data_IF_806735598202
#
_entry.id   IF_806735598202
#
_cell.length_a   1.000
_cell.length_b   1.000
_cell.length_c   1.000
_cell.angle_alpha   90.00
_cell.angle_beta   90.00
_cell.angle_gamma   90.00
#
_symmetry.space_group_name_H-M   'P 1'
#
loop_
_entity.id
_entity.type
_entity.pdbx_description
1 polymer ?
#
# COMPACT_ATOMS: atom_id res chain seq x y z
N UNK A 1 -0.89 -11.19 15.30
CA UNK A 1 -0.16 -10.73 13.75
C UNK A 1 -0.84 -11.99 12.93
N UNK A 2 0.09 -13.26 13.42
CA UNK A 2 -0.41 -14.47 11.76
C UNK A 2 -1.79 -14.58 11.50
N UNK A 3 -2.22 -15.01 12.38
CA UNK A 3 -3.98 -15.27 11.60
C UNK A 3 -4.64 -14.54 11.09
N UNK A 4 -3.89 -13.05 10.95
CA UNK A 4 -4.51 -12.20 10.17
C UNK A 4 -3.77 -11.64 9.02
N UNK A 5 -2.58 -12.25 8.81
CA UNK A 5 -1.81 -11.77 7.83
C UNK A 5 -2.29 -13.19 7.26
N UNK A 6 -2.55 -14.52 7.62
CA UNK A 6 -2.78 -15.77 6.89
C UNK A 6 -4.92 -15.14 6.31
N UNK A 7 -5.02 -14.50 6.64
CA UNK A 7 -7.08 -14.56 6.22
C UNK A 7 -6.64 -13.08 5.35
N UNK A 8 -5.98 -12.28 5.64
CA UNK A 8 -5.63 -11.05 4.35
C UNK A 8 -5.35 -11.47 3.15
N UNK A 9 -4.34 -12.44 3.48
CA UNK A 9 -3.54 -12.32 2.40
C UNK A 9 -4.29 -13.38 1.24
N UNK A 10 -5.05 -14.50 2.29
CA UNK A 10 -5.87 -15.39 1.44
C UNK A 10 -6.95 -15.07 0.55
N UNK A 11 -7.38 -13.61 0.60
CA UNK A 11 -8.49 -13.01 -0.23
C UNK A 11 -8.37 -13.06 -2.02
N UNK A 12 -6.65 -12.53 -1.90
CA UNK A 12 -5.95 -12.94 -3.48
C UNK A 12 -6.47 -14.30 -3.80
N UNK A 13 -7.00 -15.34 -3.30
CA UNK A 13 -6.86 -16.56 -3.74
C UNK A 13 -8.24 -16.50 -4.58
N UNK A 14 -9.12 -15.18 -3.98
CA UNK A 14 -10.60 -15.63 -4.66
C UNK A 14 -10.30 -14.77 -6.32
N UNK A 15 -9.29 -14.92 -6.67
CA UNK A 15 -8.88 -14.33 -8.21
C UNK A 15 -8.91 -15.43 -9.05
N UNK A 16 -9.83 -15.43 -10.49
CA UNK A 16 -9.91 -16.30 -11.32
C UNK A 16 -8.49 -17.19 -11.57
N UNK A 17 -7.97 -18.35 -11.77
CA UNK A 17 -6.54 -18.90 -12.82
C UNK A 17 -5.71 -18.31 -11.96
N UNK A 18 -5.35 -17.03 -11.27
CA UNK A 18 -4.09 -16.61 -10.88
C UNK A 18 -4.21 -16.74 -9.17
N UNK A 19 -5.42 -16.70 -8.56
CA UNK A 19 -5.33 -16.67 -7.27
C UNK A 19 -4.34 -17.26 -6.49
N UNK A 20 -4.10 -18.52 -6.50
CA UNK A 20 -3.65 -19.35 -5.27
C UNK A 20 -2.12 -19.41 -5.97
N UNK A 21 -1.46 -19.19 -7.11
CA UNK A 21 -0.18 -18.79 -7.28
C UNK A 21 0.27 -17.14 -6.96
N UNK A 22 -0.46 -16.37 -6.86
CA UNK A 22 -0.66 -15.64 -6.06
C UNK A 22 -0.08 -15.41 -4.88
N UNK A 23 -0.29 -15.97 -4.17
CA UNK A 23 -1.09 -16.51 -2.83
C UNK A 23 0.27 -16.65 -2.35
N UNK A 24 0.86 -17.86 -2.87
CA UNK A 24 1.98 -18.48 -2.43
C UNK A 24 3.09 -18.04 -2.81
N UNK A 25 3.10 -17.27 -3.68
CA UNK A 25 4.02 -16.12 -4.35
C UNK A 25 4.49 -15.47 -3.04
N UNK A 26 3.48 -14.33 -2.89
CA UNK A 26 3.62 -13.26 -1.61
C UNK A 26 4.04 -13.82 -0.13
N UNK A 27 3.75 -15.37 0.20
CA UNK A 27 3.93 -16.36 1.25
C UNK A 27 5.71 -16.08 1.24
N UNK A 28 5.81 -16.77 -0.33
CA UNK A 28 7.12 -17.56 -0.83
C UNK A 28 7.28 -19.20 0.12
N UNK A 29 5.96 -19.59 -0.06
CA UNK A 29 5.95 -20.89 0.23
C UNK A 29 4.38 -21.50 0.47
N UNK A 30 4.13 -22.43 1.37
CA UNK A 30 2.49 -23.05 1.49
C UNK A 30 1.67 -22.08 2.53
N UNK A 31 2.55 -21.54 3.28
CA UNK A 31 1.79 -21.02 4.65
C UNK A 31 2.28 -20.15 5.09
N UNK A 32 1.72 -18.73 5.90
CA UNK A 32 2.86 -17.69 6.40
C UNK A 32 3.34 -18.20 7.08
N UNK A 33 4.30 -18.08 7.13
CA UNK A 33 5.88 -18.57 7.93
C UNK A 33 7.25 -17.35 8.17
N UNK A 34 8.06 -17.97 7.94
CA UNK A 34 9.68 -17.19 8.08
C UNK A 34 10.35 -16.25 6.83
N UNK A 35 9.34 -17.04 5.64
CA UNK A 35 9.81 -16.42 4.24
C UNK A 35 9.00 -14.76 4.07
N UNK A 36 7.77 -15.33 4.80
CA UNK A 36 6.44 -14.29 4.48
C UNK A 36 7.11 -13.21 5.54
N UNK A 37 7.39 -13.16 6.63
CA UNK A 37 7.45 -12.48 8.10
C UNK A 37 8.89 -11.40 7.65
N UNK A 38 10.10 -11.81 6.97
CA UNK A 38 11.09 -11.08 6.42
C UNK A 38 10.58 -10.46 5.10
N UNK A 39 10.08 -10.50 4.46
CA UNK A 39 9.50 -10.12 3.07
C UNK A 39 8.37 -8.81 4.00
N UNK A 40 7.93 -9.31 4.62
CA UNK A 40 6.98 -8.14 5.12
C UNK A 40 7.96 -7.02 6.11
N UNK A 41 8.36 -7.01 6.62
CA UNK A 41 9.69 -6.03 7.25
C UNK A 41 10.14 -5.59 6.12
N UNK A 42 10.48 -5.75 5.26
CA UNK A 42 11.60 -5.01 4.28
C UNK A 42 10.37 -4.65 3.53
N UNK A 43 9.29 -4.79 2.78
CA UNK A 43 8.23 -4.09 2.33
C UNK A 43 7.44 -2.71 3.66
N UNK A 44 7.71 -3.13 4.63
CA UNK A 44 7.11 -2.22 5.86
C UNK A 44 8.32 -1.32 6.60
N UNK A 45 9.15 -1.56 5.82
CA UNK A 45 10.78 -0.45 6.19
C UNK A 45 10.74 0.42 4.74
N UNK A 46 10.18 -0.58 3.83
CA UNK A 46 10.66 -0.13 2.02
C UNK A 46 9.41 1.24 2.00
N UNK A 47 7.79 0.82 2.27
CA UNK A 47 6.85 1.67 2.15
C UNK A 47 7.06 3.00 2.61
N UNK A 48 7.38 3.44 4.02
CA UNK A 48 6.90 4.50 4.19
C UNK A 48 7.95 5.68 3.72
N UNK A 49 9.34 5.42 3.07
CA UNK A 49 9.84 5.97 2.31
C UNK A 49 9.54 6.51 1.02
N UNK A 50 8.38 5.15 0.53
CA UNK A 50 7.60 5.51 -1.06
C UNK A 50 6.47 7.35 -0.61
N UNK A 51 5.63 6.72 0.33
CA UNK A 51 4.52 7.29 0.91
C UNK A 51 5.09 8.49 1.31
N UNK A 52 6.48 8.95 1.84
CA UNK A 52 7.31 10.22 1.56
C UNK A 52 7.15 11.27 0.33
N UNK A 53 8.05 9.91 -0.62
CA UNK A 53 7.96 10.46 -2.09
C UNK A 53 6.50 10.91 -2.50
N UNK A 54 5.91 10.12 -2.48
CA UNK A 54 3.96 10.52 -2.80
C UNK A 54 3.76 11.52 -1.91
N UNK A 55 3.99 11.84 -0.77
CA UNK A 55 3.10 13.39 -0.03
C UNK A 55 4.07 14.51 -0.77
N UNK A 56 5.76 14.45 -1.13
CA UNK A 56 6.06 15.43 -1.84
C UNK A 56 5.43 15.79 -3.15
N UNK A 57 5.14 14.89 -4.08
CA UNK A 57 4.36 14.74 -5.27
C UNK A 57 3.18 15.88 -5.40
N UNK A 58 2.32 15.12 -4.49
CA UNK A 58 0.93 15.59 -4.08
C UNK A 58 0.94 16.83 -3.38
N UNK A 59 2.38 17.33 -2.41
CA UNK A 59 2.10 18.56 -2.22
C UNK A 59 2.64 19.88 -3.35
N UNK A 60 3.49 19.82 -4.25
CA UNK A 60 4.05 19.73 -5.37
C UNK A 60 2.80 20.58 -6.10
N UNK A 61 1.64 19.40 -6.53
CA UNK A 61 0.18 19.65 -6.96
C UNK A 61 -0.25 20.73 -6.20
N UNK A 62 -0.44 20.26 -4.99
CA UNK A 62 -0.47 21.19 -3.88
C UNK A 62 -0.47 22.98 -4.31
N UNK A 63 0.55 23.05 -4.45
CA UNK A 63 1.65 24.10 -4.51
C UNK A 63 0.75 24.92 -5.92
N UNK A 64 1.31 24.33 -6.65
CA UNK A 64 0.70 24.83 -8.03
C UNK A 64 -0.67 25.27 -8.21
N UNK A 65 -1.49 24.68 -7.76
CA UNK A 65 -2.97 25.05 -7.43
C UNK A 65 -3.32 26.56 -6.36
N UNK A 66 -2.51 26.17 -5.01
CA UNK A 66 -2.65 26.43 -3.40
C UNK A 66 -3.97 25.38 -3.34
N UNK A 67 -4.28 26.22 -1.76
CA UNK A 67 -5.26 25.58 -1.29
C UNK A 67 -6.91 25.82 -1.24
N UNK A 68 -8.01 24.93 -1.72
CA UNK A 68 -9.34 25.49 -1.57
C UNK A 68 -9.42 26.53 -0.91
N UNK A 69 -10.83 27.03 -0.74
CA UNK A 69 -11.63 27.28 0.28
C UNK A 69 -12.92 27.19 0.33
N UNK A 70 -13.79 27.18 1.50
CA UNK A 70 -15.06 26.53 2.01
C UNK A 70 -16.28 27.03 1.09
N UNK A 71 -16.26 28.52 0.30
CA UNK A 71 -16.71 29.13 -0.14
C UNK A 71 -16.35 28.72 -2.31
N UNK A 72 -15.70 28.04 -2.08
CA UNK A 72 -15.49 27.60 -3.92
C UNK A 72 -14.72 28.78 -4.48
N UNK A 73 -14.25 29.92 -4.00
CA UNK A 73 -14.43 31.31 -5.04
C UNK A 73 -12.77 31.40 -4.79
N UNK A 74 -11.97 32.47 -5.97
CA UNK A 74 -10.81 32.88 -5.61
C UNK A 74 -10.62 33.68 -4.45
N UNK A 75 -9.30 33.18 -3.57
CA UNK A 75 -8.98 33.42 -2.28
C UNK A 75 -8.09 34.30 -2.76
N UNK A 76 -7.83 35.13 -3.79
CA UNK A 76 -6.88 36.04 -3.96
C UNK A 76 -7.47 37.10 -4.56
N UNK A 77 -7.66 37.97 -3.93
CA UNK A 77 -8.11 39.73 -4.14
C UNK A 77 -7.46 40.86 -4.31
#
# INVERSE_FOLDING_TARGET
SFWGATVITNLFSAIPYIGQTLVEWAWGGFSVDNPTLTRFFALHFLLPFMITSLVIIHLTFLHESGSNNPLGIPSNC
#
